data_IF_110774216279
#
_entry.id   IF_110774216279
#
_cell.length_a   1.000
_cell.length_b   1.000
_cell.length_c   1.000
_cell.angle_alpha   90.00
_cell.angle_beta   90.00
_cell.angle_gamma   90.00
#
_symmetry.space_group_name_H-M   'P 1'
#
loop_
_entity.id
_entity.type
_entity.pdbx_description
1 polymer ?
#
# COMPACT_ATOMS: atom_id res chain seq x y z
N UNK A 1 12.90 -3.59 4.94
CA UNK A 1 13.40 -3.64 3.61
C UNK A 1 13.08 -2.79 2.49
N UNK A 2 14.29 -2.64 1.29
CA UNK A 2 14.21 -1.78 0.57
C UNK A 2 13.92 -1.99 -0.69
N UNK A 3 12.68 -1.27 -1.98
CA UNK A 3 13.30 -1.69 -3.21
C UNK A 3 12.49 -0.47 -4.02
N UNK A 4 12.44 -0.54 -5.10
CA UNK A 4 11.85 1.10 -6.20
C UNK A 4 11.26 -0.23 -7.37
N UNK A 5 10.39 0.83 -7.54
CA UNK A 5 9.48 0.35 -8.23
C UNK A 5 8.62 1.61 -9.11
N UNK A 6 8.50 1.26 -10.68
CA UNK A 6 7.73 2.62 -11.46
C UNK A 6 6.14 2.09 -11.36
N UNK A 7 5.51 3.31 -10.91
CA UNK A 7 4.33 3.93 -10.77
C UNK A 7 3.49 3.77 -12.12
N UNK A 8 2.40 2.32 -11.71
CA UNK A 8 1.82 2.18 -13.24
C UNK A 8 0.41 2.67 -13.05
N UNK A 9 -0.20 2.65 -13.62
CA UNK A 9 -1.76 2.54 -13.75
C UNK A 9 -2.86 1.56 -13.50
N UNK A 10 -3.33 1.77 -11.92
CA UNK A 10 -4.26 0.84 -11.49
C UNK A 10 -5.76 0.90 -11.93
N UNK A 11 -6.52 0.13 -11.12
CA UNK A 11 -7.25 0.00 -11.41
C UNK A 11 -8.68 2.01 -11.42
N UNK A 12 -8.09 2.34 -10.30
CA UNK A 12 -8.41 3.95 -9.29
C UNK A 12 -9.58 3.55 -8.45
N UNK A 13 -9.50 2.08 -7.75
CA UNK A 13 -10.29 1.99 -6.76
C UNK A 13 -10.11 2.71 -5.48
N UNK A 14 -9.15 2.44 -5.09
CA UNK A 14 -8.83 3.31 -3.84
C UNK A 14 -9.14 4.40 -3.61
N UNK A 15 -8.53 5.29 -5.13
CA UNK A 15 -9.15 6.77 -4.75
C UNK A 15 -10.54 7.26 -5.01
N UNK A 16 -11.61 6.10 -4.72
CA UNK A 16 -12.76 6.48 -5.09
C UNK A 16 -13.32 5.79 -3.49
N UNK A 17 -12.57 5.07 -2.69
CA UNK A 17 -12.81 5.18 -1.50
C UNK A 17 -12.41 6.18 -0.12
N UNK A 18 -10.99 7.31 -0.75
CA UNK A 18 -10.63 8.28 0.01
C UNK A 18 -9.17 7.73 -0.04
N UNK A 19 -8.65 6.68 -0.69
CA UNK A 19 -7.14 6.02 -0.55
C UNK A 19 -6.49 5.73 -1.65
N UNK A 20 -5.98 6.83 -2.05
CA UNK A 20 -5.39 6.92 -3.26
C UNK A 20 -3.96 5.95 -3.64
N UNK A 21 -3.96 4.96 -4.18
CA UNK A 21 -3.08 3.98 -3.91
C UNK A 21 -2.04 3.80 -5.05
N UNK A 22 -0.73 4.29 -4.89
CA UNK A 22 0.60 3.96 -6.24
C UNK A 22 0.89 2.40 -6.04
N UNK A 23 0.83 1.99 -7.96
CA UNK A 23 0.44 0.75 -7.60
C UNK A 23 1.75 0.61 -8.56
N UNK A 24 2.99 -0.55 -8.10
CA UNK A 24 4.09 -0.55 -7.95
C UNK A 24 4.23 -2.52 -8.80
N UNK A 25 4.82 -2.43 -9.81
CA UNK A 25 5.39 -3.90 -9.78
C UNK A 25 7.12 -4.16 -9.41
N UNK A 26 6.94 -5.00 -8.53
CA UNK A 26 8.06 -5.28 -8.09
C UNK A 26 8.92 -6.96 -8.79
N UNK A 27 10.23 -6.85 -8.88
CA UNK A 27 10.46 -8.30 -9.02
C UNK A 27 10.83 -8.71 -8.24
N UNK A 28 10.71 -8.94 -7.01
CA UNK A 28 10.93 -9.52 -5.80
C UNK A 28 9.81 -10.09 -5.27
N UNK A 29 9.74 -11.22 -4.64
CA UNK A 29 8.89 -11.59 -3.74
C UNK A 29 8.83 -11.47 -2.33
N UNK A 30 7.18 -10.59 -2.12
CA UNK A 30 7.62 -10.28 -0.10
C UNK A 30 6.30 -11.44 0.24
N UNK A 31 6.28 -11.15 1.41
CA UNK A 31 4.94 -11.98 2.29
C UNK A 31 4.08 -10.92 2.08
N UNK A 32 2.92 -11.25 1.63
CA UNK A 32 1.50 -11.09 1.32
C UNK A 32 1.20 -10.18 2.57
N UNK A 33 0.96 -8.83 2.22
CA UNK A 33 0.43 -8.52 4.11
C UNK A 33 -0.01 -6.53 3.96
N UNK A 34 0.04 -5.82 5.40
CA UNK A 34 -0.01 -4.96 5.11
C UNK A 34 1.07 -4.27 6.26
N UNK A 35 1.77 -3.11 5.68
CA UNK A 35 3.30 -3.19 6.07
C UNK A 35 3.04 -1.51 6.50
N UNK A 36 3.47 -1.26 7.38
CA UNK A 36 4.22 0.63 7.61
C UNK A 36 5.27 0.50 6.83
N UNK A 37 5.46 1.53 6.11
CA UNK A 37 6.90 1.92 5.60
C UNK A 37 6.64 3.02 5.29
N UNK A 38 7.69 3.72 4.40
CA UNK A 38 8.41 4.43 3.91
C UNK A 38 8.09 4.70 2.53
N UNK A 39 7.64 5.81 1.42
CA UNK A 39 7.61 5.95 0.08
C UNK A 39 8.27 7.32 -0.32
N UNK A 40 9.55 7.45 -0.66
CA UNK A 40 10.30 8.60 -0.74
C UNK A 40 10.45 9.61 0.57
N UNK A 41 10.57 8.64 1.50
CA UNK A 41 10.95 9.53 3.09
C UNK A 41 9.51 9.68 3.72
N UNK A 42 8.50 9.74 2.88
CA UNK A 42 6.84 9.91 3.29
C UNK A 42 6.29 8.65 4.09
N UNK A 43 6.04 8.85 5.16
CA UNK A 43 5.38 8.02 5.84
C UNK A 43 4.35 7.24 5.41
N UNK A 44 3.51 6.11 4.86
CA UNK A 44 3.33 4.96 4.01
C UNK A 44 2.82 3.76 4.30
N UNK A 45 1.45 3.49 3.96
CA UNK A 45 0.75 2.09 4.04
C UNK A 45 1.23 1.56 2.67
N UNK A 46 1.77 0.57 3.08
CA UNK A 46 2.30 -0.24 1.82
C UNK A 46 1.42 -1.84 2.11
N UNK A 47 0.08 -1.84 0.98
CA UNK A 47 -0.38 -3.16 0.85
C UNK A 47 0.65 -4.38 -0.30
N UNK A 48 0.52 -5.41 0.36
CA UNK A 48 0.97 -6.29 -0.90
C UNK A 48 0.34 -7.70 -0.52
N UNK A 49 0.27 -8.04 -1.92
CA UNK A 49 -0.63 -9.31 -1.97
C UNK A 49 -1.06 -9.53 -3.49
N UNK A 50 -1.70 -10.51 -4.26
CA UNK A 50 -1.95 -11.28 -5.27
C UNK A 50 -3.44 -11.17 -5.52
N UNK A 51 -3.74 -11.02 -6.38
CA UNK A 51 -5.21 -10.83 -7.12
C UNK A 51 -5.52 -12.38 -7.81
N UNK A 52 -5.33 -13.61 -6.22
CA UNK A 52 -5.70 -14.97 -7.02
C UNK A 52 -6.36 -14.85 -7.47
N UNK A 53 -7.83 -14.14 -7.41
CA UNK A 53 -9.29 -14.54 -7.41
C UNK A 53 -9.27 -14.23 -9.53
N UNK A 54 -8.03 -13.27 -9.83
CA UNK A 54 -8.48 -13.35 -11.48
C UNK A 54 -6.85 -14.44 -12.47
N UNK A 55 -6.75 -14.87 -11.18
CA UNK A 55 -5.12 -15.98 -12.28
C UNK A 55 -3.92 -14.94 -12.48
N UNK A 56 -3.88 -13.87 -11.37
CA UNK A 56 -3.11 -13.29 -11.78
C UNK A 56 -1.81 -13.09 -10.42
N UNK A 57 -0.81 -14.36 -11.78
CA UNK A 57 0.35 -14.70 -10.89
C UNK A 57 1.56 -14.11 -10.03
N UNK A 58 1.30 -12.27 -10.65
CA UNK A 58 2.04 -11.66 -10.49
C UNK A 58 1.36 -10.76 -9.03
N UNK A 59 2.30 -10.89 -8.02
CA UNK A 59 2.06 -10.16 -6.69
C UNK A 59 2.26 -8.69 -7.24
N UNK A 60 1.24 -7.81 -6.26
CA UNK A 60 1.19 -6.24 -6.60
C UNK A 60 1.52 -5.66 -5.22
N UNK A 61 1.76 -4.45 -5.27
CA UNK A 61 2.54 -3.62 -4.64
C UNK A 61 1.31 -2.36 -4.56
N UNK A 62 0.87 -2.13 -3.32
CA UNK A 62 0.23 -0.54 -3.22
C UNK A 62 0.30 -0.01 -2.19
N UNK A 63 1.20 1.36 -3.03
CA UNK A 63 1.46 2.19 -1.41
C UNK A 63 0.34 3.46 -1.74
N UNK A 64 0.01 3.72 0.12
CA UNK A 64 -0.87 4.53 0.27
C UNK A 64 -0.07 5.96 0.90
N UNK A 65 0.21 6.77 0.24
CA UNK A 65 1.47 7.66 1.49
C UNK A 65 0.11 8.21 1.75
N UNK A 66 0.96 8.82 3.07
CA UNK A 66 0.25 9.73 4.07
C UNK A 66 0.12 10.80 3.24
N UNK A 67 -0.71 11.81 3.82
CA UNK A 67 -1.06 13.15 3.91
C UNK A 67 -0.26 13.58 2.18
N UNK A 68 -0.09 12.54 0.95
CA UNK A 68 0.28 12.86 0.14
C UNK A 68 -0.97 13.55 -0.97
N UNK A 69 -0.91 14.73 -1.71
CA UNK A 69 -1.39 15.06 -3.08
C UNK A 69 -0.65 14.92 -4.18
N UNK A 70 -1.39 14.73 -5.34
CA UNK A 70 -0.47 14.76 -6.57
C UNK A 70 -0.81 13.25 -7.73
N UNK A 71 -0.07 13.82 -8.40
CA UNK A 71 0.53 12.79 -9.66
C UNK A 71 1.90 11.94 -9.41
N UNK A 72 1.71 10.43 -9.20
CA UNK A 72 2.64 9.80 -9.25
C UNK A 72 3.21 8.81 -10.95
N UNK A 73 2.11 8.81 -11.50
CA UNK A 73 2.04 8.13 -12.73
C UNK A 73 3.86 8.00 -13.16
N UNK A 74 4.29 7.09 -13.93
CA UNK A 74 5.64 7.21 -14.50
C UNK A 74 6.91 7.70 -13.61
N UNK A 75 6.99 7.75 -12.61
CA UNK A 75 7.85 7.78 -11.63
C UNK A 75 8.48 6.69 -11.35
N UNK A 76 9.75 6.43 -10.52
CA UNK A 76 10.17 5.90 -10.11
C UNK A 76 9.73 5.81 -8.50
N UNK A 77 9.49 5.11 -7.16
CA UNK A 77 9.24 5.30 -6.45
C UNK A 77 10.03 4.44 -5.38
N UNK A 78 10.92 5.09 -4.36
CA UNK A 78 11.91 3.93 -3.51
C UNK A 78 10.63 3.87 -2.07
N UNK A 79 10.74 2.64 -1.81
CA UNK A 79 9.47 2.10 -0.99
C UNK A 79 10.96 1.22 0.22
N UNK A 80 10.08 1.68 1.71
CA UNK A 80 10.57 0.82 2.63
C UNK A 80 10.36 0.29 3.77
N UNK A 81 9.89 -0.80 3.23
CA UNK A 81 9.00 -1.59 4.27
C UNK A 81 9.86 -1.96 5.83
N UNK A 82 9.17 -1.37 7.05
CA UNK A 82 9.47 -1.25 8.28
C UNK A 82 8.76 -2.24 9.24
N UNK A 83 7.52 -2.22 9.16
CA UNK A 83 6.98 -3.17 10.07
C UNK A 83 5.78 -4.10 9.41
N UNK A 84 5.44 -5.03 8.98
CA UNK A 84 4.67 -6.01 8.88
C UNK A 84 3.30 -5.68 10.03
N UNK A 85 2.41 -4.95 9.55
CA UNK A 85 1.18 -4.88 10.85
C UNK A 85 0.37 -6.11 10.65
N UNK A 86 -0.36 -6.57 9.41
CA UNK A 86 -1.45 -7.90 9.43
C UNK A 86 -1.69 -8.31 8.11
N UNK A 87 -1.80 -9.96 8.15
CA UNK A 87 -1.80 -10.30 6.79
C UNK A 87 -3.01 -9.61 6.24
N UNK A 88 -2.77 -10.28 4.45
CA UNK A 88 -3.92 -9.79 3.78
C UNK A 88 -5.37 -10.68 4.13
N UNK A 89 -6.38 -9.68 3.89
CA UNK A 89 -7.65 -9.92 4.53
C UNK A 89 -8.47 -9.74 3.35
N UNK A 90 -9.29 -10.99 3.32
CA UNK A 90 -10.56 -11.10 2.30
C UNK A 90 -11.80 -10.22 2.85
N UNK A 91 -12.29 -9.25 2.68
CA UNK A 91 -13.51 -8.66 2.57
C UNK A 91 -14.63 -9.45 1.96
N UNK A 92 -15.55 -9.26 2.82
CA UNK A 92 -16.95 -9.16 1.94
C UNK A 92 -17.98 -8.27 2.05
N UNK A 93 -17.32 -7.17 1.85
CA UNK A 93 -18.09 -5.62 1.27
C UNK A 93 -16.71 -4.55 1.37
N UNK A 94 -17.03 -4.11 0.52
CA UNK A 94 -16.56 -2.59 0.04
C UNK A 94 -16.33 -1.55 1.59
N UNK A 95 -17.76 -1.43 2.33
CA UNK A 95 -17.78 -1.14 3.45
C UNK A 95 -16.62 -1.36 4.37
N UNK A 96 -16.71 -2.95 5.14
CA UNK A 96 -15.82 -3.73 5.75
C UNK A 96 -14.28 -2.94 5.43
N UNK A 97 -13.78 -3.39 4.08
CA UNK A 97 -12.18 -2.83 4.03
C UNK A 97 -12.12 -1.19 3.99
N UNK A 98 -12.95 -0.61 3.86
CA UNK A 98 -12.81 1.14 4.11
C UNK A 98 -12.48 0.78 5.61
N UNK A 99 -13.51 0.23 6.66
CA UNK A 99 -13.60 0.12 8.00
C UNK A 99 -12.06 -0.18 8.73
N UNK A 100 -11.53 -1.49 8.11
CA UNK A 100 -10.19 -1.34 7.95
C UNK A 100 -8.89 -0.96 7.88
N UNK A 101 -9.70 0.05 6.77
CA UNK A 101 -8.44 1.08 5.49
C UNK A 101 -7.74 1.88 7.30
N UNK A 102 -9.41 2.82 7.63
CA UNK A 102 -9.26 3.45 8.42
C UNK A 102 -8.71 3.12 10.10
N UNK A 103 -8.77 1.90 10.03
CA UNK A 103 -8.19 1.99 11.49
C UNK A 103 -6.30 1.52 11.05
N UNK A 104 -6.18 0.76 9.80
CA UNK A 104 -4.82 0.55 9.23
C UNK A 104 -4.22 2.24 9.57
N UNK A 105 -4.80 3.18 8.70
CA UNK A 105 -4.38 4.72 8.97
C UNK A 105 -4.05 5.38 9.93
N UNK A 106 -5.30 4.95 10.69
CA UNK A 106 -4.89 5.20 12.28
C UNK A 106 -3.54 4.73 13.18
N UNK A 107 -3.60 3.69 13.41
CA UNK A 107 -2.64 3.12 13.49
C UNK A 107 -0.84 3.33 13.11
N UNK A 108 -1.06 3.67 11.55
CA UNK A 108 0.45 4.50 11.14
C UNK A 108 0.56 5.75 11.19
N UNK A 109 -0.69 6.72 11.56
CA UNK A 109 -0.16 7.87 11.68
C UNK A 109 -0.34 7.77 13.58
N UNK A 110 -0.18 6.81 14.78
CA UNK A 110 0.23 6.46 15.99
C UNK A 110 1.63 6.22 15.63
N UNK A 111 2.17 4.90 14.84
CA UNK A 111 3.38 4.63 14.74
C UNK A 111 4.38 5.90 14.47
N UNK A 112 4.23 6.49 13.10
CA UNK A 112 4.93 7.53 12.98
C UNK A 112 5.03 8.41 13.77
N UNK A 113 4.29 9.09 15.13
CA UNK A 113 4.04 10.05 15.81
C UNK A 113 5.60 9.80 16.78
N UNK A 114 5.10 8.36 17.27
CA UNK A 114 6.08 7.67 18.41
C UNK A 114 7.20 7.46 18.07
N UNK A 115 7.90 7.58 16.70
CA UNK A 115 9.09 7.17 16.26
C UNK A 115 9.32 8.51 15.56
N UNK A 116 9.24 9.59 16.27
CA UNK A 116 10.00 10.80 16.18
C UNK A 116 11.08 10.57 17.17
#
# INVERSE_FOLDING_TARGET
>A
MKFKGKVLKGKGRGKEMGFPTANLKIPVEIENGLYFGLADTKPSLVFVGAAETFGEIKQKVEVYILDFEGNLYDRELEVELIKKTRPSIKFKTKEELIEQMKEDEKMAREFFKSNK
#
